data_IF_641236718834
#
_entry.id   IF_641236718834
#
_cell.length_a   1.000
_cell.length_b   1.000
_cell.length_c   1.000
_cell.angle_alpha   90.00
_cell.angle_beta   90.00
_cell.angle_gamma   90.00
#
_symmetry.space_group_name_H-M   'P 1'
#
loop_
_entity.id
_entity.type
_entity.pdbx_description
1 polymer ?
#
# COMPACT_ATOMS: atom_id res chain seq x y z
N UNK A 1 -0.27 -13.65 -5.72
CA UNK A 1 0.47 -12.64 -6.61
C UNK A 1 1.39 -12.81 -7.44
N UNK A 2 1.06 -12.26 -8.95
CA UNK A 2 1.71 -12.37 -10.00
C UNK A 2 2.21 -11.79 -10.63
N UNK A 3 2.66 -11.75 -11.92
CA UNK A 3 3.73 -11.03 -12.37
C UNK A 3 2.68 -9.42 -13.07
N UNK A 4 2.03 -9.74 -12.84
CA UNK A 4 0.54 -8.56 -13.37
C UNK A 4 -0.13 -7.94 -12.22
N UNK A 5 0.30 -8.52 -11.30
CA UNK A 5 0.27 -7.16 -10.35
C UNK A 5 0.75 -6.45 -9.43
N UNK A 6 0.47 -5.20 -9.97
CA UNK A 6 1.41 -4.08 -9.28
C UNK A 6 1.50 -3.65 -7.90
N UNK A 7 0.69 -4.23 -7.68
CA UNK A 7 0.67 -3.72 -6.08
C UNK A 7 1.43 -4.74 -4.65
N UNK A 8 1.68 -6.08 -5.59
CA UNK A 8 2.38 -7.39 -5.08
C UNK A 8 3.66 -6.86 -5.28
N UNK A 9 4.64 -7.51 -4.22
CA UNK A 9 6.21 -7.00 -4.36
C UNK A 9 6.47 -8.01 -5.68
N UNK A 10 6.31 -8.83 -6.04
CA UNK A 10 6.61 -9.83 -7.40
C UNK A 10 6.14 -9.38 -8.54
N UNK A 11 4.90 -8.57 -9.17
CA UNK A 11 4.38 -7.37 -9.80
C UNK A 11 5.63 -6.19 -9.84
N UNK A 12 5.82 -5.89 -8.61
CA UNK A 12 6.40 -4.69 -8.67
C UNK A 12 8.34 -4.93 -9.25
N UNK A 13 8.48 -6.01 -8.82
CA UNK A 13 9.93 -6.35 -9.88
C UNK A 13 9.74 -6.63 -10.60
N UNK A 14 8.24 -7.11 -11.23
CA UNK A 14 8.19 -7.54 -13.10
C UNK A 14 8.37 -6.37 -13.67
N UNK A 15 7.48 -5.17 -12.99
CA UNK A 15 7.15 -3.81 -13.98
C UNK A 15 8.64 -2.51 -13.68
N UNK A 16 9.55 -3.21 -12.65
CA UNK A 16 10.64 -2.35 -12.50
C UNK A 16 10.40 -1.15 -11.65
N UNK A 17 9.18 -1.41 -10.76
CA UNK A 17 8.66 0.15 -10.01
C UNK A 17 9.21 -0.33 -8.52
N UNK A 18 8.93 0.54 -7.39
CA UNK A 18 9.02 0.79 -5.80
C UNK A 18 7.80 1.09 -5.63
N UNK A 19 7.77 0.80 -4.39
CA UNK A 19 6.69 1.50 -3.35
C UNK A 19 6.65 0.70 -1.92
N UNK A 20 5.68 0.67 -1.38
CA UNK A 20 5.21 0.31 0.12
C UNK A 20 5.59 -1.34 -0.03
N UNK A 21 5.43 -2.06 -1.18
CA UNK A 21 5.75 -3.32 -0.93
C UNK A 21 6.96 -3.83 -1.91
N UNK A 22 7.81 -2.46 -2.18
CA UNK A 22 9.00 -2.96 -2.63
C UNK A 22 10.21 -1.90 -2.62
N UNK A 23 10.92 -0.98 -1.37
CA UNK A 23 11.27 -0.55 -0.97
C UNK A 23 13.21 -0.26 -1.77
N UNK A 24 13.31 0.73 -2.26
CA UNK A 24 14.62 0.78 -2.79
C UNK A 24 15.87 0.54 -1.53
N UNK A 25 15.41 0.97 -0.18
CA UNK A 25 16.70 0.99 0.89
C UNK A 25 15.51 0.59 2.12
N UNK A 26 16.48 -0.49 2.71
CA UNK A 26 15.68 -0.33 3.97
C UNK A 26 15.06 0.31 4.85
N UNK A 27 16.08 1.50 5.27
CA UNK A 27 15.06 2.74 5.09
C UNK A 27 13.42 3.54 5.03
N UNK A 28 13.55 2.94 3.91
CA UNK A 28 12.34 3.70 3.67
C UNK A 28 10.84 2.88 4.04
N UNK A 29 10.68 1.80 5.37
CA UNK A 29 9.45 1.79 5.69
C UNK A 29 8.84 3.02 6.17
N UNK A 30 8.60 4.00 5.48
CA UNK A 30 7.61 4.95 5.80
C UNK A 30 6.71 4.82 6.34
N UNK A 31 6.28 4.34 7.50
CA UNK A 31 5.02 4.27 7.77
C UNK A 31 4.08 3.29 7.38
N UNK A 32 3.87 2.19 7.28
CA UNK A 32 2.60 1.59 8.03
C UNK A 32 2.08 2.59 9.09
N UNK A 33 1.47 3.89 8.64
CA UNK A 33 0.35 4.35 9.95
C UNK A 33 -0.68 3.19 9.45
N UNK A 34 -0.76 2.36 10.60
CA UNK A 34 -2.23 2.01 11.24
C UNK A 34 -3.00 3.15 11.13
N UNK A 35 -3.74 3.19 9.90
CA UNK A 35 -5.30 3.76 10.17
C UNK A 35 -6.07 2.57 9.94
N UNK A 36 -6.11 2.03 11.36
CA UNK A 36 -7.09 2.03 12.49
C UNK A 36 -8.53 1.94 11.49
N UNK A 37 -8.77 0.66 11.80
CA UNK A 37 -10.39 -0.07 11.25
C UNK A 37 -10.99 0.56 12.50
N UNK A 38 -11.67 1.77 12.13
CA UNK A 38 -13.23 1.83 12.66
C UNK A 38 -14.03 2.23 11.44
N UNK A 39 -14.98 1.93 10.87
CA UNK A 39 -16.20 2.43 10.65
C UNK A 39 -17.23 2.07 11.76
N UNK A 40 -18.05 3.29 12.53
CA UNK A 40 -19.37 3.47 11.54
C UNK A 40 -19.67 4.78 11.61
N UNK A 41 -20.87 5.26 10.83
CA UNK A 41 -21.61 6.32 10.77
C UNK A 41 -21.94 7.58 11.22
N UNK A 42 -22.58 8.52 10.56
CA UNK A 42 -24.01 9.13 10.80
C UNK A 42 -24.04 10.32 10.14
N UNK A 43 -25.16 10.79 8.54
CA UNK A 43 -25.81 11.70 8.50
C UNK A 43 -25.02 13.02 7.75
N UNK A 44 -24.93 13.14 6.55
CA UNK A 44 -24.93 14.03 5.80
C UNK A 44 -26.48 15.03 6.41
N UNK A 45 -26.44 16.03 7.20
CA UNK A 45 -27.17 17.04 6.88
C UNK A 45 -26.54 18.22 6.10
N UNK A 46 -27.67 19.28 5.66
CA UNK A 46 -28.51 20.50 5.89
C UNK A 46 -29.66 20.15 4.45
#
# INVERSE_FOLDING_TARGET
MGKGDKRSRRGKIFAGSFGKTRPKSKKKSVAVKPAVESKPAKKKGK
#
